data_IF_621516466362
#
_entry.id   IF_621516466362
#
_cell.length_a   1.000
_cell.length_b   1.000
_cell.length_c   1.000
_cell.angle_alpha   90.00
_cell.angle_beta   90.00
_cell.angle_gamma   90.00
#
_symmetry.space_group_name_H-M   'P 1'
#
loop_
_entity.id
_entity.type
_entity.pdbx_description
1 polymer ?
#
# COMPACT_ATOMS: atom_id res chain seq x y z
N UNK A 1 5.84 -18.62 -10.76
CA UNK A 1 5.48 -17.80 -9.37
C UNK A 1 4.95 -16.46 -9.68
N UNK A 2 3.62 -16.53 -9.05
CA UNK A 2 3.51 -15.00 -8.62
C UNK A 2 4.01 -13.99 -8.10
N UNK A 3 4.31 -12.96 -8.51
CA UNK A 3 5.58 -11.76 -8.42
C UNK A 3 3.98 -10.36 -7.85
N UNK A 4 4.58 -9.85 -7.21
CA UNK A 4 4.22 -9.25 -5.98
C UNK A 4 4.85 -7.37 -6.07
N UNK A 5 4.07 -6.33 -6.03
CA UNK A 5 4.85 -4.98 -5.88
C UNK A 5 4.22 -4.54 -4.44
N UNK A 6 5.38 -3.71 -3.85
CA UNK A 6 4.89 -3.50 -2.65
C UNK A 6 4.06 -1.88 -3.09
N UNK A 7 2.79 -1.43 -2.42
CA UNK A 7 2.67 0.03 -2.64
C UNK A 7 2.40 0.57 -1.20
N UNK A 8 2.97 1.68 -0.81
CA UNK A 8 2.33 2.20 0.31
C UNK A 8 1.32 3.80 0.16
N UNK A 9 0.42 3.50 0.27
CA UNK A 9 -0.68 4.78 -0.33
C UNK A 9 -0.65 5.62 1.05
N UNK A 10 -0.99 6.94 1.23
CA UNK A 10 -0.96 7.60 1.90
C UNK A 10 -1.98 8.61 1.73
N UNK A 11 -2.63 8.53 3.01
CA UNK A 11 -4.25 9.12 3.35
C UNK A 11 -3.88 10.54 4.24
N UNK A 12 -4.83 11.50 4.11
CA UNK A 12 -4.93 13.03 4.75
C UNK A 12 -6.23 12.50 5.53
N UNK A 13 -6.43 13.31 6.61
CA UNK A 13 -7.40 13.55 7.23
C UNK A 13 -8.09 15.20 7.20
N UNK A 14 -9.56 15.43 6.95
CA UNK A 14 -9.53 16.48 7.05
C UNK A 14 -10.42 16.73 7.85
N UNK A 15 -10.83 18.43 8.36
CA UNK A 15 -11.23 19.07 9.12
C UNK A 15 -12.84 18.46 9.61
N UNK A 16 -13.74 17.33 9.05
CA UNK A 16 -14.50 16.69 9.34
C UNK A 16 -13.93 15.20 9.46
N UNK A 17 -13.09 14.73 9.28
CA UNK A 17 -12.45 13.70 9.95
C UNK A 17 -12.58 12.23 8.58
N UNK A 18 -12.71 12.81 7.01
CA UNK A 18 -12.71 12.12 5.97
C UNK A 18 -11.28 11.91 5.35
N UNK A 19 -11.27 10.36 5.41
CA UNK A 19 -9.76 10.23 4.61
C UNK A 19 -10.04 10.61 3.22
N UNK A 20 -9.20 11.21 2.68
CA UNK A 20 -8.31 11.40 1.27
C UNK A 20 -7.30 10.97 1.06
N UNK A 21 -7.09 9.96 0.10
CA UNK A 21 -5.89 9.48 -0.62
C UNK A 21 -5.02 10.82 -0.88
N UNK A 22 -3.91 11.00 -0.90
CA UNK A 22 -2.58 12.04 -0.96
C UNK A 22 -1.64 11.45 -1.45
N UNK A 23 -1.30 10.35 -1.74
CA UNK A 23 -0.23 9.80 -2.92
C UNK A 23 -0.22 8.56 -2.73
N UNK A 24 1.12 8.01 -3.37
CA UNK A 24 1.37 7.05 -2.74
C UNK A 24 3.20 6.32 -3.68
N UNK A 25 3.47 5.47 -3.22
CA UNK A 25 4.64 4.74 -3.68
C UNK A 25 4.53 3.38 -4.26
N UNK A 26 5.29 3.04 -5.05
CA UNK A 26 5.08 1.39 -5.07
C UNK A 26 6.85 0.96 -5.40
N UNK A 27 7.49 0.24 -4.31
CA UNK A 27 8.58 -0.50 -4.58
C UNK A 27 8.69 -1.15 -5.75
N UNK A 28 9.51 -0.64 -6.80
CA UNK A 28 9.76 -1.28 -8.17
C UNK A 28 10.68 -2.96 -7.81
N UNK A 29 10.84 -3.14 -6.76
CA UNK A 29 11.59 -4.34 -6.65
C UNK A 29 10.06 -5.66 -6.68
N UNK A 30 10.33 -6.82 -7.15
CA UNK A 30 9.51 -7.82 -7.18
C UNK A 30 9.75 -8.71 -5.90
N UNK A 31 8.14 -8.83 -5.19
CA UNK A 31 8.36 -9.70 -3.71
C UNK A 31 7.45 -11.16 -4.40
N UNK A 32 7.94 -12.39 -3.24
CA UNK A 32 6.97 -12.80 -3.05
C UNK A 32 5.88 -12.49 -2.55
N UNK A 33 4.91 -13.26 -2.51
CA UNK A 33 3.85 -13.03 -1.80
C UNK A 33 3.85 -12.91 -0.24
N UNK A 34 4.46 -13.98 -0.10
CA UNK A 34 4.86 -13.94 1.50
C UNK A 34 5.76 -12.89 2.05
N UNK A 35 6.37 -12.29 1.45
CA UNK A 35 7.74 -11.63 1.62
C UNK A 35 6.75 -10.20 1.50
N UNK A 36 5.82 -9.87 0.79
CA UNK A 36 5.00 -8.17 0.65
C UNK A 36 3.79 -8.61 1.79
N UNK A 37 3.72 -9.16 2.04
CA UNK A 37 2.21 -9.73 3.56
C UNK A 37 3.07 -9.46 4.38
N UNK A 38 4.45 -9.48 4.59
CA UNK A 38 5.10 -9.17 5.62
C UNK A 38 5.45 -8.14 5.95
N UNK A 39 5.36 -6.92 4.74
CA UNK A 39 6.06 -5.38 4.69
C UNK A 39 4.53 -4.92 4.72
N UNK A 40 3.61 -5.68 4.68
CA UNK A 40 2.24 -4.87 5.04
C UNK A 40 1.67 -5.15 6.29
N UNK A 41 2.03 -5.47 7.17
CA UNK A 41 2.24 -5.65 8.28
C UNK A 41 2.43 -4.33 9.29
N UNK A 42 1.56 -3.41 9.54
CA UNK A 42 1.57 -2.52 10.21
C UNK A 42 2.18 -1.93 11.34
N UNK A 43 2.86 -2.90 11.85
CA UNK A 43 3.25 -3.32 13.31
C UNK A 43 4.93 -2.47 12.72
N UNK A 44 5.08 -2.92 11.37
CA UNK A 44 6.50 -3.09 11.34
C UNK A 44 6.37 -1.48 11.34
N UNK A 45 5.63 -0.53 10.18
CA UNK A 45 5.69 1.03 10.19
C UNK A 45 4.82 1.84 11.24
N UNK A 46 3.42 1.52 11.89
CA UNK A 46 2.96 2.30 12.25
C UNK A 46 4.12 3.37 13.68
N UNK A 47 4.71 3.13 13.97
CA UNK A 47 6.11 4.31 14.47
C UNK A 47 6.44 5.56 14.12
N UNK A 48 6.31 5.42 12.54
CA UNK A 48 6.98 6.17 11.76
C UNK A 48 5.79 7.78 11.14
N UNK A 49 4.60 6.89 10.87
CA UNK A 49 3.65 7.72 9.68
C UNK A 49 2.15 7.98 10.16
N UNK A 50 1.83 7.45 11.53
CA UNK A 50 0.48 7.99 11.47
C UNK A 50 0.26 8.72 12.65
N UNK A 51 -0.53 9.83 12.01
CA UNK A 51 -1.07 11.26 13.30
C UNK A 51 -2.33 11.41 12.87
N UNK A 52 -2.91 13.00 13.52
CA UNK A 52 -4.54 13.26 13.31
C UNK A 52 -4.35 13.43 11.91
N UNK A 53 -3.65 13.82 11.09
CA UNK A 53 -3.74 14.65 9.85
C UNK A 53 -3.65 13.63 8.68
N UNK A 54 -2.72 12.50 9.05
CA UNK A 54 -2.66 11.66 7.69
C UNK A 54 -1.65 10.13 8.44
N UNK A 55 -2.18 9.24 7.47
CA UNK A 55 -1.64 8.00 7.88
C UNK A 55 -1.20 7.16 6.52
N UNK A 56 0.07 5.78 6.62
CA UNK A 56 -0.25 5.81 5.67
C UNK A 56 -0.53 3.98 5.31
N UNK A 57 -0.78 3.07 4.55
CA UNK A 57 -1.31 1.77 3.93
C UNK A 57 -0.18 0.73 3.27
N UNK A 58 0.02 0.36 3.44
CA UNK A 58 0.88 -0.71 2.54
C UNK A 58 0.26 -1.84 2.01
N UNK A 59 -0.15 -2.13 0.82
CA UNK A 59 -0.64 -2.92 -0.49
C UNK A 59 0.25 -3.92 -0.89
N UNK A 60 -0.60 -5.26 -1.78
CA UNK A 60 0.26 -5.97 -2.37
C UNK A 60 -0.63 -6.00 -3.50
N UNK A 61 0.41 -5.54 -4.53
CA UNK A 61 -0.65 -6.00 -5.81
C UNK A 61 0.54 -6.69 -6.81
N UNK A 62 -0.10 -7.90 -7.44
CA UNK A 62 0.12 -8.70 -8.36
C UNK A 62 0.98 -8.36 -9.28
N UNK A 63 2.42 -7.73 -9.58
CA UNK A 63 2.88 -7.45 -10.80
C UNK A 63 2.33 -7.53 -12.04
N UNK A 64 1.52 -8.45 -12.50
CA UNK A 64 1.05 -8.57 -13.51
C UNK A 64 -0.45 -7.39 -13.80
N UNK A 65 -0.72 -6.56 -12.45
CA UNK A 65 -2.00 -5.46 -12.31
C UNK A 65 -1.20 -4.50 -12.19
N UNK A 66 -0.09 -4.25 -12.29
CA UNK A 66 0.65 -3.15 -12.70
C UNK A 66 0.01 -2.28 -13.50
N UNK A 67 -0.45 -0.87 -13.77
CA UNK A 67 -0.71 -0.25 -14.71
C UNK A 67 -2.11 -0.87 -15.38
N UNK A 68 -2.89 -1.38 -14.71
CA UNK A 68 -4.11 -1.72 -15.35
C UNK A 68 -5.44 -1.27 -15.22
N UNK A 69 -6.40 -0.65 -15.04
CA UNK A 69 -7.32 -0.07 -14.55
C UNK A 69 -8.27 -1.17 -14.02
N UNK A 70 -8.43 -2.15 -14.56
CA UNK A 70 -8.99 -3.16 -13.24
C UNK A 70 -8.01 -4.42 -13.02
N UNK A 71 -8.49 -5.16 -12.13
CA UNK A 71 -7.63 -6.54 -11.97
C UNK A 71 -8.42 -7.31 -11.29
N UNK A 72 -8.96 -8.45 -12.61
CA UNK A 72 -9.31 -9.66 -12.62
C UNK A 72 -9.03 -11.09 -12.13
N UNK A 73 -9.21 -11.00 -10.80
CA UNK A 73 -8.37 -12.14 -10.15
C UNK A 73 -9.01 -13.31 -10.90
N UNK A 74 -8.77 -14.16 -11.85
CA UNK A 74 -8.77 -15.54 -12.44
C UNK A 74 -7.70 -16.46 -11.90
#
# INVERSE_FOLDING_TARGET
>A
MKEFIFVVSMWGIDGVGKENYIGQIALQQPFSQTQCEKLVDEKMWSPSYENEYYFMRGHCFPKECSGKESCDEN
#
